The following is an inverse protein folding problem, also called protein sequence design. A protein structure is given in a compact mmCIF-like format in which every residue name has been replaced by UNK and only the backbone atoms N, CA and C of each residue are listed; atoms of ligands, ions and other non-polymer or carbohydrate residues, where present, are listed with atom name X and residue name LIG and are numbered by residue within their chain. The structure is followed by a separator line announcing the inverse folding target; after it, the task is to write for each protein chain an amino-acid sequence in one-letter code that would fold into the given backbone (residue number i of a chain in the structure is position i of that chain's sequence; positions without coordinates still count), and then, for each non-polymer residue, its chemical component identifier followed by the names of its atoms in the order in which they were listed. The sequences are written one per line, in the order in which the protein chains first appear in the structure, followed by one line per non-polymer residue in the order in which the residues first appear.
data_IF_088820580562
#
_entry.id   IF_088820580562
#
_cell.length_a   1.000
_cell.length_b   1.000
_cell.length_c   1.000
_cell.angle_alpha   90.00
_cell.angle_beta   90.00
_cell.angle_gamma   90.00
#
_symmetry.space_group_name_H-M   'P 1'
#
loop_
_entity.id
_entity.type
_entity.pdbx_description
1 polymer ?
#
# COMPACT_ATOMS: atom_id res chain seq x y z
N UNK A 1 7.06 0.57 6.76
CA UNK A 1 5.70 1.32 6.25
C UNK A 1 5.39 1.12 4.89
N UNK A 2 3.72 1.37 4.07
CA UNK A 2 3.96 0.87 3.02
C UNK A 2 3.93 2.41 2.44
N UNK A 3 4.13 2.77 1.54
CA UNK A 3 4.45 4.06 0.56
C UNK A 3 3.67 4.18 -0.42
N UNK A 4 2.99 5.23 -0.75
CA UNK A 4 1.85 5.41 -2.10
C UNK A 4 3.19 5.18 -3.74
N UNK A 5 4.40 5.31 -3.20
CA UNK A 5 5.10 4.84 -4.63
C UNK A 5 5.30 3.44 -4.51
N UNK A 6 5.18 3.01 -3.55
CA UNK A 6 5.12 1.54 -3.16
C UNK A 6 4.02 1.09 -4.27
N UNK A 7 2.55 1.16 -3.47
CA UNK A 7 1.33 1.10 -4.69
C UNK A 7 1.06 1.36 -5.89
N UNK A 8 1.87 2.82 -6.01
CA UNK A 8 2.04 2.96 -7.95
C UNK A 8 2.49 1.74 -8.53
N UNK A 9 3.70 1.29 -8.19
CA UNK A 9 4.62 0.28 -8.72
C UNK A 9 3.61 -1.01 -8.50
N UNK A 10 3.19 -1.38 -7.44
CA UNK A 10 2.09 -2.29 -7.61
C UNK A 10 0.85 -2.75 -8.87
N UNK A 11 0.94 -1.31 -8.72
CA UNK A 11 -0.69 -1.42 -9.65
C UNK A 11 0.25 -1.18 -11.18
N UNK A 12 1.19 -1.06 -11.66
CA UNK A 12 2.16 -1.40 -12.98
C UNK A 12 2.98 -2.72 -12.99
N UNK A 13 2.94 -3.02 -11.72
CA UNK A 13 3.65 -4.83 -11.96
C UNK A 13 2.46 -5.85 -12.02
N UNK A 14 1.10 -5.08 -11.70
CA UNK A 14 0.28 -5.72 -11.78
C UNK A 14 -0.61 -5.96 -13.46
N UNK A 15 -0.23 -5.62 -14.00
CA UNK A 15 -0.83 -5.21 -15.60
C UNK A 15 0.57 -5.83 -16.07
N UNK A 16 1.68 -6.68 -15.44
CA UNK A 16 2.36 -6.75 -16.29
C UNK A 16 2.84 -8.57 -15.73
N UNK A 17 2.75 -8.42 -14.39
CA UNK A 17 2.79 -10.36 -13.99
C UNK A 17 1.55 -10.79 -14.22
N UNK A 18 1.42 -11.93 -14.44
CA UNK A 18 0.69 -13.26 -14.17
C UNK A 18 0.59 -13.15 -12.67
N UNK A 19 1.44 -13.24 -11.87
CA UNK A 19 1.15 -13.63 -10.38
C UNK A 19 1.18 -12.18 -9.86
N UNK A 20 0.06 -11.95 -8.85
CA UNK A 20 0.10 -10.98 -8.02
C UNK A 20 1.18 -10.89 -6.78
N UNK A 21 1.35 -12.10 -6.18
CA UNK A 21 2.53 -12.38 -5.50
C UNK A 21 3.90 -11.87 -5.95
N UNK A 22 4.58 -12.04 -7.08
CA UNK A 22 5.26 -11.60 -7.22
C UNK A 22 5.84 -10.22 -7.82
N UNK A 23 4.34 -9.55 -7.72
CA UNK A 23 4.27 -8.27 -8.34
C UNK A 23 4.18 -7.90 -6.62
N UNK A 24 3.63 -7.98 -6.14
CA UNK A 24 3.87 -7.20 -4.82
C UNK A 24 5.18 -7.95 -3.86
N UNK A 25 5.93 -8.60 -4.33
CA UNK A 25 7.45 -8.70 -3.87
C UNK A 25 8.67 -7.64 -4.35
N UNK A 26 7.90 -7.57 -5.83
CA UNK A 26 9.22 -6.51 -6.52
C UNK A 26 8.69 -5.09 -6.12
N UNK A 27 7.07 -4.87 -5.96
CA UNK A 27 7.01 -3.61 -5.17
C UNK A 27 7.62 -3.03 -3.72
N UNK A 28 8.19 -4.03 -3.03
CA UNK A 28 8.28 -4.18 -1.85
C UNK A 28 7.59 -4.06 -0.91
N UNK A 29 6.49 -4.98 -1.02
CA UNK A 29 5.37 -5.39 0.12
C UNK A 29 4.84 -6.76 -0.44
N UNK A 30 4.45 -6.88 1.36
CA UNK A 30 3.63 -8.36 1.51
C UNK A 30 2.55 -8.58 0.29
N UNK A 31 2.01 -9.97 0.16
CA UNK A 31 0.82 -10.23 -0.61
C UNK A 31 -0.51 -9.67 -0.15
N UNK A 32 -0.73 -9.68 1.67
CA UNK A 32 -1.96 -9.40 2.05
C UNK A 32 -2.12 -8.02 2.13
N UNK A 33 -0.95 -7.67 2.16
CA UNK A 33 -1.21 -5.74 2.26
C UNK A 33 -1.21 -5.45 0.56
N UNK A 34 -0.72 -5.58 -0.35
CA UNK A 34 -0.63 -5.59 -2.18
C UNK A 34 -2.15 -5.95 -1.88
N UNK A 35 -3.01 -6.85 -1.78
CA UNK A 35 -4.65 -6.99 -2.06
C UNK A 35 -5.31 -6.57 -1.48
N UNK A 36 -5.15 -5.67 -0.14
CA UNK A 36 -5.93 -5.02 0.58
C UNK A 36 -6.12 -3.24 -0.33
N UNK A 37 -4.49 -2.93 -0.92
CA UNK A 37 -4.34 -1.65 -1.47
C UNK A 37 -5.01 -2.22 -2.78
N UNK A 38 -4.96 -3.38 -4.07
CA UNK A 38 -6.04 -3.37 -5.05
C UNK A 38 -7.49 -3.51 -4.91
N UNK A 39 -7.55 -4.24 -3.40
CA UNK A 39 -9.71 -4.09 -3.41
C UNK A 39 -9.78 -2.53 -2.95
N UNK A 40 -9.09 -2.25 -2.29
CA UNK A 40 -9.52 -0.89 -1.89
C UNK A 40 -9.49 0.34 -2.97
N UNK A 41 -8.16 -0.04 -3.60
CA UNK A 41 -8.23 1.35 -5.23
C UNK A 41 -7.39 2.39 -4.28
N UNK A 42 -7.50 2.53 -3.06
CA UNK A 42 -6.58 4.15 -2.33
C UNK A 42 -5.19 3.66 -2.26
N UNK A 43 -4.86 5.00 -2.17
CA UNK A 43 -3.28 4.65 -1.60
C UNK A 43 -2.81 4.87 -0.37
N UNK A 44 -1.58 4.58 0.28
CA UNK A 44 -1.56 4.78 2.01
C UNK A 44 -1.96 6.02 2.73
N UNK A 45 -1.38 7.27 1.93
CA UNK A 45 -1.72 8.50 1.93
C UNK A 45 -2.82 9.16 2.21
N UNK A 46 -4.08 8.34 1.17
CA UNK A 46 -5.44 8.26 1.90
C UNK A 46 -6.00 7.97 2.35
N UNK A 47 -5.92 6.49 2.84
CA UNK A 47 -5.93 5.46 3.93
C UNK A 47 -5.05 6.33 5.40
N UNK A 48 -5.02 7.05 5.40
CA UNK A 48 -3.73 7.51 6.86
C UNK A 48 -4.98 8.63 7.61
N UNK A 49 -6.12 7.66 8.31
CA UNK A 49 -6.68 9.12 8.63
C UNK A 49 -5.42 9.66 9.67
N UNK A 50 -6.11 11.12 9.87
CA UNK A 50 -5.45 12.08 11.04
C UNK A 50 -5.51 11.45 12.37
N UNK A 51 -4.77 11.10 12.64
CA UNK A 51 -4.61 11.00 14.12
C UNK A 51 -4.82 11.79 15.16
N UNK A 52 -5.97 11.44 15.77
CA UNK A 52 -6.49 12.97 16.56
C UNK A 52 -6.08 12.50 17.98
N UNK A 53 -5.61 11.67 18.55
CA UNK A 53 -4.97 11.84 19.74
C UNK A 53 -4.10 13.10 20.72
N UNK A 54 -4.55 13.62 21.90
CA UNK A 54 -3.69 14.45 22.60
C UNK A 54 -2.21 13.95 22.59
N UNK A 55 -1.44 14.44 22.21
CA UNK A 55 -0.17 14.81 22.76
C UNK A 55 -0.30 14.93 23.75
N UNK A 56 0.16 14.93 25.00
CA UNK A 56 0.43 15.65 26.39
C UNK A 56 1.18 16.68 26.64
N UNK A 57 0.77 17.85 26.74
CA UNK A 57 1.88 18.77 26.80
C UNK A 57 2.65 18.80 28.11
N UNK A 58 3.58 18.07 28.29
CA UNK A 58 4.20 18.19 29.66
C UNK A 58 4.87 19.28 29.35
#
# INVERSE_FOLDING_TARGET
MVTDQQVRRLRMFIKRQKAKATAAAKAGMDEKTARKYLRHGQLPSQCRKAHTWRTRPG
#
